data_IF_668557764843
#
_entry.id   IF_668557764843
#
_cell.length_a   1.000
_cell.length_b   1.000
_cell.length_c   1.000
_cell.angle_alpha   90.00
_cell.angle_beta   90.00
_cell.angle_gamma   90.00
#
_symmetry.space_group_name_H-M   'P 1'
#
loop_
_entity.id
_entity.type
_entity.pdbx_description
1 polymer ?
#
# COMPACT_ATOMS: atom_id res chain seq x y z
N UNK A 1 -19.52 16.55 4.51
CA UNK A 1 -20.48 15.38 4.50
C UNK A 1 -19.35 14.82 5.30
N UNK A 2 -19.04 13.33 6.32
CA UNK A 2 -18.34 13.17 6.75
C UNK A 2 -18.76 10.93 6.09
N UNK A 3 -18.35 10.18 5.70
CA UNK A 3 -18.57 8.94 5.84
C UNK A 3 -17.74 7.99 6.46
N UNK A 4 -18.04 6.85 7.27
CA UNK A 4 -17.37 5.93 7.95
C UNK A 4 -17.32 4.75 7.14
N UNK A 5 -16.25 4.16 6.61
CA UNK A 5 -16.49 2.98 5.75
C UNK A 5 -15.50 1.60 6.76
N UNK A 6 -16.50 0.85 7.00
CA UNK A 6 -15.58 -0.54 7.36
C UNK A 6 -16.08 -1.53 6.15
N UNK A 7 -14.54 -1.89 5.80
CA UNK A 7 -14.88 -3.29 5.30
C UNK A 7 -13.36 -3.92 5.31
N UNK A 8 -13.41 -5.16 4.20
CA UNK A 8 -12.51 -6.16 4.96
C UNK A 8 -11.30 -5.96 3.60
N UNK A 9 -11.97 -5.48 2.09
CA UNK A 9 -11.35 -4.93 1.39
C UNK A 9 -10.34 -3.72 1.25
N UNK A 10 -9.05 -4.13 1.53
CA UNK A 10 -8.14 -3.23 1.49
C UNK A 10 -7.65 -2.23 0.54
N UNK A 11 -8.35 -3.08 -0.95
CA UNK A 11 -8.22 -2.21 -2.26
C UNK A 11 -9.35 -1.23 -2.19
N UNK A 12 -10.18 -1.77 -1.17
CA UNK A 12 -11.86 -0.47 -1.36
C UNK A 12 -10.84 0.75 -0.47
N UNK A 13 -10.65 0.69 0.90
CA UNK A 13 -9.74 1.61 1.56
C UNK A 13 -9.01 2.22 1.49
N UNK A 14 -7.73 1.37 0.23
CA UNK A 14 -6.63 2.11 -0.35
C UNK A 14 -7.31 3.19 -1.27
N UNK A 15 -8.28 3.06 -1.83
CA UNK A 15 -9.03 3.55 -2.99
C UNK A 15 -9.81 4.92 -2.49
N UNK A 16 -10.70 4.47 -1.20
CA UNK A 16 -11.99 5.67 -1.26
C UNK A 16 -11.67 6.35 0.24
N UNK A 17 -10.58 6.18 0.88
CA UNK A 17 -10.42 6.53 2.56
C UNK A 17 -9.25 7.83 2.82
N UNK A 18 -9.58 8.49 3.12
CA UNK A 18 -8.60 9.61 3.55
C UNK A 18 -8.38 8.92 4.78
N UNK A 19 -8.56 8.22 5.73
CA UNK A 19 -7.57 8.40 6.87
C UNK A 19 -8.23 6.57 6.57
N UNK A 20 -7.29 6.07 7.90
CA UNK A 20 -7.50 4.83 8.31
C UNK A 20 -7.25 4.76 9.54
N UNK A 21 -7.92 4.08 10.69
CA UNK A 21 -8.21 3.76 12.02
C UNK A 21 -7.84 1.85 12.02
N UNK A 22 -6.90 1.22 13.00
CA UNK A 22 -6.76 0.01 12.54
C UNK A 22 -6.98 -0.18 14.44
N UNK A 23 -7.91 -0.89 14.59
CA UNK A 23 -8.21 -1.24 15.97
C UNK A 23 -7.56 -3.15 15.71
N UNK A 24 -7.19 -3.24 17.18
CA UNK A 24 -6.64 -4.43 17.52
C UNK A 24 -7.18 -4.87 19.04
N UNK A 25 -7.51 -5.26 19.29
CA UNK A 25 -8.16 -5.63 20.95
C UNK A 25 -8.31 -5.04 21.62
N UNK A 26 -9.51 -4.05 20.66
CA UNK A 26 -10.50 -3.23 21.51
C UNK A 26 -9.48 -1.66 21.52
N UNK A 27 -8.19 -1.37 21.03
CA UNK A 27 -7.47 -0.53 21.04
C UNK A 27 -7.19 0.31 20.01
N UNK A 28 -6.78 1.18 19.62
CA UNK A 28 -6.13 1.89 18.38
C UNK A 28 -4.99 1.74 18.07
N UNK A 29 -4.57 0.57 17.34
CA UNK A 29 -3.26 0.29 17.07
C UNK A 29 -2.45 1.52 15.92
N UNK A 30 -3.42 2.23 14.85
CA UNK A 30 -3.02 3.07 13.51
C UNK A 30 -4.14 4.23 13.31
N UNK A 31 -3.83 5.01 13.65
CA UNK A 31 -4.58 6.31 12.93
C UNK A 31 -3.91 7.27 12.12
N UNK A 32 -4.09 6.98 10.65
CA UNK A 32 -2.97 7.80 10.24
C UNK A 32 -3.68 8.09 8.36
N UNK A 33 -2.94 8.43 7.48
CA UNK A 33 -3.14 8.02 6.13
C UNK A 33 -2.88 7.03 5.62
N UNK A 34 -3.90 6.34 4.41
CA UNK A 34 -3.71 5.37 3.89
C UNK A 34 -1.84 4.66 3.83
N UNK A 35 -1.18 5.54 2.80
CA UNK A 35 -0.12 5.39 2.42
C UNK A 35 1.10 4.93 3.69
N UNK A 36 0.46 6.08 4.64
CA UNK A 36 1.33 5.53 6.32
C UNK A 36 1.33 4.19 6.72
N UNK A 37 -0.35 3.86 7.06
CA UNK A 37 -0.80 2.82 7.64
C UNK A 37 0.04 1.53 6.69
N UNK A 38 0.28 1.37 5.24
CA UNK A 38 0.21 0.52 4.95
C UNK A 38 1.63 0.04 4.76
N UNK A 39 2.51 1.14 4.53
CA UNK A 39 3.81 1.54 4.82
C UNK A 39 4.10 0.35 6.31
N UNK A 40 3.44 0.14 7.24
CA UNK A 40 3.81 -0.72 8.34
C UNK A 40 2.76 -2.67 8.15
N UNK A 41 2.88 -2.48 6.69
CA UNK A 41 2.54 -4.14 6.07
C UNK A 41 3.02 -5.80 7.13
N UNK A 42 4.27 -4.95 7.39
CA UNK A 42 4.57 -6.55 8.58
C UNK A 42 3.90 -6.14 9.56
N UNK A 43 3.59 -5.23 10.23
CA UNK A 43 2.65 -4.95 11.56
C UNK A 43 1.01 -5.52 11.10
N UNK A 44 0.76 -4.74 10.24
CA UNK A 44 -0.85 -5.18 9.93
C UNK A 44 -0.90 -7.14 9.94
N UNK A 45 0.20 -7.20 9.17
CA UNK A 45 0.21 -8.84 9.33
C UNK A 45 -0.21 -9.44 10.61
N UNK A 46 1.11 -8.99 11.24
CA UNK A 46 1.18 -9.75 12.75
C UNK A 46 -0.25 -9.63 13.48
N UNK A 47 -1.31 -8.56 12.88
CA UNK A 47 -2.67 -8.83 13.82
C UNK A 47 -3.58 -9.68 12.95
N UNK A 48 -3.33 -9.87 11.80
CA UNK A 48 -4.33 -10.96 11.23
C UNK A 48 -5.12 -9.53 9.73
N UNK A 49 -4.62 -8.30 9.48
CA UNK A 49 -4.50 -7.41 8.35
C UNK A 49 -3.71 -7.77 7.33
N UNK A 50 -3.59 -7.61 5.81
CA UNK A 50 -3.06 -7.33 5.00
C UNK A 50 -2.90 -5.86 4.39
N UNK A 51 -2.04 -5.84 3.45
CA UNK A 51 -1.90 -4.39 2.88
C UNK A 51 -2.64 -5.21 1.26
N UNK A 52 -2.96 -3.89 0.88
CA UNK A 52 -3.14 -4.53 -0.76
C UNK A 52 -2.36 -4.88 -1.45
N UNK A 53 -2.52 -6.05 -2.70
CA UNK A 53 -1.68 -6.89 -3.26
C UNK A 53 -0.73 -6.28 -4.18
N UNK A 54 -1.05 -4.92 -4.87
CA UNK A 54 -0.41 -4.21 -5.23
C UNK A 54 1.04 -3.68 -4.34
N UNK A 55 1.20 -3.38 -3.00
CA UNK A 55 2.29 -3.15 -2.23
C UNK A 55 3.25 -4.19 -2.31
N UNK A 56 2.18 -5.14 -1.83
CA UNK A 56 3.60 -6.63 -1.96
C UNK A 56 3.97 -6.89 -3.27
N UNK A 57 3.55 -6.82 -4.46
CA UNK A 57 4.22 -6.85 -5.69
C UNK A 57 5.31 -5.95 -6.00
N UNK A 58 5.36 -4.62 -5.37
CA UNK A 58 6.09 -3.22 -5.79
C UNK A 58 7.31 -3.56 -5.01
N UNK A 59 6.95 -4.48 -3.36
CA UNK A 59 8.07 -4.43 -2.77
C UNK A 59 9.18 -5.79 -3.27
N UNK A 60 8.28 -6.90 -3.78
CA UNK A 60 9.12 -8.22 -4.28
C UNK A 60 10.04 -7.70 -5.47
N UNK A 61 9.34 -6.39 -6.69
CA UNK A 61 10.07 -5.95 -7.40
C UNK A 61 11.72 -5.45 -7.27
N UNK A 62 11.55 -4.10 -6.05
CA UNK A 62 12.28 -3.86 -5.42
C UNK A 62 13.23 -4.63 -4.91
N UNK A 63 13.05 -5.81 -4.28
CA UNK A 63 13.82 -6.94 -3.57
C UNK A 63 14.52 -7.63 -5.14
N UNK A 64 14.21 -7.78 -6.35
CA UNK A 64 14.65 -8.29 -7.38
C UNK A 64 15.36 -7.25 -7.96
N UNK A 65 15.92 -6.22 -7.47
CA UNK A 65 16.50 -4.93 -8.13
C UNK A 65 15.82 -4.07 -8.60
N UNK A 66 14.34 -3.86 -9.14
CA UNK A 66 13.77 -2.96 -10.24
C UNK A 66 14.28 -1.55 -8.92
N UNK A 67 14.18 -0.30 -10.04
CA UNK A 67 13.96 0.62 -8.96
C UNK A 67 12.95 1.40 -9.49
N UNK A 68 11.94 0.55 -8.51
CA UNK A 68 10.62 1.18 -8.30
C UNK A 68 9.97 1.44 -6.55
N UNK A 69 9.45 2.22 -6.62
CA UNK A 69 8.48 3.07 -5.75
C UNK A 69 7.56 2.20 -4.45
N UNK A 70 8.02 1.71 -3.39
CA UNK A 70 7.27 1.06 -2.57
C UNK A 70 6.09 1.27 -1.65
N UNK A 71 6.07 2.62 -1.79
CA UNK A 71 4.90 3.37 -1.09
C UNK A 71 3.52 3.24 -2.28
N UNK A 72 3.38 2.42 -3.23
CA UNK A 72 2.27 2.25 -3.89
C UNK A 72 1.18 1.75 -2.86
N UNK A 73 -0.04 1.68 -3.32
CA UNK A 73 -1.12 1.36 -2.72
C UNK A 73 -2.55 1.42 -3.45
N UNK A 74 -2.12 1.66 -4.70
CA UNK A 74 -3.18 1.26 -5.62
C UNK A 74 -2.55 0.63 -7.04
N UNK A 75 -3.42 0.26 -8.14
CA UNK A 75 -3.08 -0.38 -9.26
C UNK A 75 -2.35 0.67 -10.39
N UNK A 76 -2.95 1.98 -10.65
CA UNK A 76 -2.55 2.76 -10.62
C UNK A 76 -0.93 3.36 -10.50
N UNK A 77 -0.81 3.47 -9.49
CA UNK A 77 0.62 4.04 -8.72
C UNK A 77 1.61 3.16 -9.04
N UNK A 78 1.16 1.70 -8.85
CA UNK A 78 2.12 0.44 -9.08
C UNK A 78 2.31 0.44 -10.75
N UNK A 79 1.50 0.52 -11.89
CA UNK A 79 1.93 0.53 -13.20
C UNK A 79 2.26 1.97 -13.22
N UNK A 80 2.30 2.89 -12.78
CA UNK A 80 3.21 4.16 -13.14
C UNK A 80 4.60 3.91 -12.90
N UNK A 81 4.22 3.49 -11.22
CA UNK A 81 5.74 3.34 -11.14
C UNK A 81 6.83 2.67 -11.82
N UNK A 82 6.60 1.19 -12.39
CA UNK A 82 7.02 0.31 -13.42
C UNK A 82 6.90 0.78 -14.62
N UNK A 83 6.32 1.90 -14.96
CA UNK A 83 6.52 2.30 -16.43
C UNK A 83 7.43 3.22 -16.50
N UNK A 84 7.78 3.54 -15.37
CA UNK A 84 9.17 4.75 -14.79
C UNK A 84 10.55 4.12 -14.40
N UNK A 85 10.39 2.98 -13.88
CA UNK A 85 11.52 2.32 -14.05
C UNK A 85 12.41 1.76 -15.53
N UNK A 86 10.89 0.98 -16.22
CA UNK A 86 11.49 0.40 -17.36
C UNK A 86 11.64 1.03 -18.41
N UNK A 87 11.83 2.51 -18.27
CA UNK A 87 11.95 3.58 -19.22
C UNK A 87 13.83 4.27 -18.80
N UNK A 88 13.63 3.78 -17.78
CA UNK A 88 15.27 4.36 -16.84
C UNK A 88 16.38 3.14 -17.34
N UNK A 89 15.84 1.74 -17.20
CA UNK A 89 16.52 0.77 -17.65
C UNK A 89 16.95 0.47 -19.17
N UNK A 90 15.97 1.05 -19.77
CA UNK A 90 16.18 1.56 -21.47
C UNK A 90 17.08 2.37 -21.73
N UNK A 91 16.72 3.81 -21.11
CA UNK A 91 17.50 4.69 -21.42
C UNK A 91 19.15 4.39 -20.77
N UNK A 92 19.59 3.76 -19.78
CA UNK A 92 20.77 3.24 -19.56
C UNK A 92 21.71 2.24 -20.37
N UNK A 93 21.19 1.71 -21.39
CA UNK A 93 21.22 0.79 -22.06
C UNK A 93 21.66 1.31 -23.52
#
# INVERSE_FOLDING_TARGET
MTVILVSHSMEDIAKYVDRIIVMNKGSVMFNDVPKKVFAHYKELESVGLAAPQVTYIMHALKEKGMDVPTDATTIEEAADGIMKALKKERAAK
#
